data_IF_442091213641
#
_entry.id   IF_442091213641
#
_cell.length_a   1.000
_cell.length_b   1.000
_cell.length_c   1.000
_cell.angle_alpha   90.00
_cell.angle_beta   90.00
_cell.angle_gamma   90.00
#
_symmetry.space_group_name_H-M   'P 1'
#
loop_
_entity.id
_entity.type
_entity.pdbx_description
1 polymer ?
#
# COMPACT_ATOMS: atom_id res chain seq x y z
N UNK A 1 38.10 -29.18 2.59
CA UNK A 1 37.40 -28.84 1.62
C UNK A 1 35.85 -28.81 1.79
N UNK A 2 35.58 -29.81 2.29
CA UNK A 2 34.49 -29.81 2.47
C UNK A 2 33.58 -29.28 3.67
N UNK A 3 34.24 -29.28 4.67
CA UNK A 3 34.00 -28.36 6.14
C UNK A 3 33.49 -26.78 6.00
N UNK A 4 34.69 -25.97 5.10
CA UNK A 4 34.02 -25.42 4.63
C UNK A 4 33.29 -24.58 3.87
N UNK A 5 32.48 -25.59 2.96
CA UNK A 5 31.50 -25.34 1.98
C UNK A 5 29.99 -25.84 3.00
N UNK A 6 29.96 -26.77 3.82
CA UNK A 6 29.17 -26.70 5.08
C UNK A 6 28.81 -25.53 6.03
N UNK A 7 29.96 -25.18 6.50
CA UNK A 7 30.13 -23.50 7.04
C UNK A 7 28.97 -22.64 5.99
N UNK A 8 29.62 -22.39 5.03
CA UNK A 8 29.30 -21.17 4.19
C UNK A 8 27.38 -21.75 3.78
N UNK A 9 27.15 -22.66 3.38
CA UNK A 9 25.93 -23.21 3.52
C UNK A 9 24.49 -23.13 4.49
N UNK A 10 25.48 -23.29 5.91
CA UNK A 10 24.76 -23.07 7.44
C UNK A 10 24.91 -21.50 7.47
N UNK A 11 25.57 -20.58 6.80
CA UNK A 11 25.81 -19.38 7.58
C UNK A 11 24.53 -18.57 6.48
N UNK A 12 24.50 -19.49 4.95
CA UNK A 12 23.47 -19.02 4.13
C UNK A 12 21.83 -19.06 4.63
N UNK A 13 21.90 -20.34 5.17
CA UNK A 13 20.93 -20.85 5.67
C UNK A 13 19.57 -20.19 6.75
N UNK A 14 21.02 -19.49 7.90
CA UNK A 14 20.83 -19.04 8.94
C UNK A 14 20.22 -17.34 8.71
N UNK A 15 21.38 -16.76 7.74
CA UNK A 15 20.68 -15.82 7.17
C UNK A 15 19.37 -15.58 5.78
N UNK A 16 18.99 -16.21 6.06
CA UNK A 16 17.42 -17.06 5.41
C UNK A 16 16.24 -16.91 6.34
N UNK A 17 16.50 -17.11 7.78
CA UNK A 17 15.49 -16.97 8.88
C UNK A 17 14.75 -15.98 9.31
N UNK A 18 14.89 -14.57 8.24
CA UNK A 18 13.93 -13.63 8.94
C UNK A 18 12.08 -14.61 8.74
N UNK A 19 12.15 -13.95 9.94
CA UNK A 19 11.24 -14.12 10.69
C UNK A 19 10.03 -13.43 9.78
N UNK A 20 9.51 -13.32 8.33
CA UNK A 20 8.31 -13.01 7.57
C UNK A 20 7.34 -13.92 8.21
N UNK A 21 6.62 -14.05 9.00
CA UNK A 21 5.30 -14.65 9.65
C UNK A 21 4.42 -14.13 8.53
N UNK A 22 4.82 -14.03 7.28
CA UNK A 22 3.71 -14.07 5.70
C UNK A 22 3.04 -14.87 5.96
N UNK A 23 1.51 -14.40 6.38
CA UNK A 23 0.37 -15.70 6.87
C UNK A 23 -0.58 -15.16 4.99
N UNK A 24 0.32 -16.13 4.15
CA UNK A 24 -0.80 -16.38 3.10
C UNK A 24 -1.54 -17.18 3.57
N UNK A 25 -2.56 -17.23 4.45
CA UNK A 25 -3.97 -18.38 4.09
C UNK A 25 -5.01 -18.53 2.99
N UNK A 26 -3.87 -17.53 2.17
CA UNK A 26 -4.47 -17.01 0.72
C UNK A 26 -3.47 -17.85 -0.03
N UNK A 27 -4.84 -18.86 -0.86
CA UNK A 27 -3.93 -19.41 -2.02
C UNK A 27 -2.90 -18.87 -2.58
N UNK A 28 -2.23 -18.89 -3.60
CA UNK A 28 -1.53 -19.00 -4.85
C UNK A 28 -2.56 -18.45 -5.85
N UNK A 29 -2.73 -16.94 -6.36
CA UNK A 29 -3.64 -17.08 -7.50
C UNK A 29 -3.31 -15.04 -7.28
N UNK A 30 -4.80 -14.56 -8.42
CA UNK A 30 -5.27 -13.56 -8.22
C UNK A 30 -6.27 -13.25 -7.84
N UNK A 31 -5.55 -11.96 -7.21
CA UNK A 31 -6.38 -11.41 -5.85
C UNK A 31 -7.24 -9.99 -6.27
N UNK A 32 -8.91 -10.21 -6.22
CA UNK A 32 -9.41 -8.91 -6.78
C UNK A 32 -9.19 -7.99 -5.42
N UNK A 33 -8.79 -7.06 -4.99
CA UNK A 33 -9.16 -5.77 -3.86
C UNK A 33 -10.30 -5.25 -4.09
N UNK A 34 -11.03 -5.61 -3.12
CA UNK A 34 -12.48 -4.57 -3.26
C UNK A 34 -11.82 -3.68 -1.73
N UNK A 35 -12.34 -2.65 -1.92
CA UNK A 35 -12.08 -1.59 -1.10
C UNK A 35 -14.05 -1.08 -0.75
N UNK A 36 -13.70 -1.19 0.43
CA UNK A 36 -15.58 -0.87 0.97
C UNK A 36 -15.01 1.17 1.96
N UNK A 37 -14.44 0.70 2.66
CA UNK A 37 -14.56 2.49 3.25
C UNK A 37 -12.97 2.64 3.43
N UNK A 38 -13.23 4.10 3.35
CA UNK A 38 -11.72 5.16 4.02
C UNK A 38 -12.02 5.77 5.09
N UNK A 39 -11.13 5.94 6.09
CA UNK A 39 -11.44 6.93 7.09
C UNK A 39 -9.99 7.59 7.36
N UNK A 40 -10.15 8.83 7.44
CA UNK A 40 -8.92 9.85 7.97
C UNK A 40 -8.41 9.71 9.31
N UNK A 41 -7.23 9.22 9.87
CA UNK A 41 -6.73 9.26 11.37
C UNK A 41 -6.55 10.37 11.19
N UNK A 42 -6.61 11.20 12.97
CA UNK A 42 -6.48 12.75 13.49
C UNK A 42 -4.78 12.40 13.20
N UNK A 43 -4.07 12.08 13.36
CA UNK A 43 -2.70 11.96 13.40
C UNK A 43 -1.75 12.87 12.22
N UNK A 44 -2.29 13.22 11.55
CA UNK A 44 -1.33 13.84 10.34
C UNK A 44 -1.68 14.42 9.70
N UNK A 45 -2.29 15.87 9.30
CA UNK A 45 -2.96 16.67 8.52
C UNK A 45 -2.05 16.58 7.28
N UNK A 46 -1.49 16.19 6.57
CA UNK A 46 -0.99 16.54 5.50
C UNK A 46 -1.64 15.80 4.07
N UNK A 47 -2.27 14.59 4.30
CA UNK A 47 -3.81 14.28 3.55
C UNK A 47 -5.15 14.54 4.04
N UNK A 48 -6.08 14.79 3.67
CA UNK A 48 -7.69 14.87 3.84
C UNK A 48 -7.81 14.31 2.31
N UNK A 49 -9.09 13.72 2.50
CA UNK A 49 -9.33 12.68 2.36
C UNK A 49 -11.30 12.19 2.38
N UNK A 50 -11.88 12.86 1.30
CA UNK A 50 -13.51 12.40 1.71
C UNK A 50 -13.69 11.34 0.45
N UNK A 51 -13.43 10.12 0.56
CA UNK A 51 -13.77 8.88 -0.88
C UNK A 51 -14.88 8.00 -0.25
N UNK A 52 -15.77 7.95 -0.84
CA UNK A 52 -16.92 7.18 -1.28
C UNK A 52 -16.97 5.82 -2.30
N UNK A 53 -17.38 4.94 -1.86
CA UNK A 53 -17.09 3.85 -2.34
C UNK A 53 -18.75 2.93 -2.65
N UNK A 54 -19.18 2.76 -3.95
CA UNK A 54 -20.01 2.02 -3.84
C UNK A 54 -19.93 0.91 -5.49
N UNK A 55 -20.67 -0.02 -3.98
CA UNK A 55 -20.74 -1.22 -4.78
C UNK A 55 -21.68 -1.16 -6.20
N UNK A 56 -20.92 -1.75 -7.46
CA UNK A 56 -22.32 -1.51 -8.76
C UNK A 56 -21.93 -2.51 -9.09
N UNK A 57 -21.22 -3.60 -9.32
CA UNK A 57 -21.36 -5.13 -9.62
C UNK A 57 -20.30 -5.93 -8.78
N UNK A 58 -20.39 -7.33 -8.83
CA UNK A 58 -19.84 -8.49 -7.78
C UNK A 58 -18.15 -7.77 -8.38
N UNK A 59 -18.06 -7.33 -9.05
CA UNK A 59 -16.99 -6.91 -9.64
C UNK A 59 -16.12 -5.78 -9.91
N UNK A 60 -17.32 -4.52 -9.53
CA UNK A 60 -17.01 -2.98 -10.08
C UNK A 60 -17.65 -2.62 -8.66
N UNK A 61 -16.39 -1.68 -8.06
CA UNK A 61 -16.99 -0.67 -7.43
C UNK A 61 -16.67 0.65 -7.84
N UNK A 62 -17.49 1.55 -7.73
CA UNK A 62 -17.02 3.20 -8.15
C UNK A 62 -16.43 3.74 -7.17
N UNK A 63 -15.45 4.42 -7.06
CA UNK A 63 -14.94 5.71 -6.06
C UNK A 63 -15.55 6.69 -6.22
N UNK A 64 -15.93 7.92 -5.98
CA UNK A 64 -16.08 9.04 -5.68
C UNK A 64 -15.78 9.68 -4.20
N UNK A 65 -15.21 11.38 -4.71
CA UNK A 65 -15.44 11.80 -4.04
C UNK A 65 -13.71 12.94 -4.20
N UNK A 66 -12.58 13.54 -3.09
CA UNK A 66 -11.48 14.37 -3.42
C UNK A 66 -10.71 13.57 -2.26
N UNK A 67 -9.43 14.13 -2.80
CA UNK A 67 -7.98 13.78 -1.65
C UNK A 67 -7.21 15.55 -2.36
N UNK A 68 -6.94 15.84 -0.60
CA UNK A 68 -6.21 17.48 -0.38
C UNK A 68 -5.17 17.07 0.10
N UNK A 69 -4.34 17.38 -0.43
CA UNK A 69 -2.91 17.39 0.27
C UNK A 69 -2.15 18.63 0.66
N UNK A 70 -1.96 18.47 1.79
CA UNK A 70 -1.80 20.04 2.55
C UNK A 70 -0.30 20.35 2.44
N UNK A 71 0.67 19.58 2.10
CA UNK A 71 2.37 19.18 1.57
C UNK A 71 2.59 18.73 0.93
N UNK A 72 3.28 19.04 -0.35
CA UNK A 72 3.37 18.37 -1.45
C UNK A 72 3.56 16.83 -1.06
N UNK A 73 3.56 16.02 -2.01
CA UNK A 73 3.75 14.25 -1.77
C UNK A 73 4.49 14.22 -2.46
N UNK A 74 5.88 14.19 -1.63
CA UNK A 74 7.55 13.86 -2.09
C UNK A 74 7.94 12.89 -1.56
N UNK A 75 9.41 12.66 -2.00
CA UNK A 75 10.25 11.50 -0.60
C UNK A 75 11.20 12.15 0.00
N UNK A 76 10.69 13.36 0.84
CA UNK A 76 10.88 13.28 2.34
C UNK A 76 9.92 12.66 3.30
N UNK A 77 9.00 12.47 2.78
CA UNK A 77 7.89 11.26 3.40
C UNK A 77 8.33 10.18 4.05
N UNK A 78 8.10 9.40 5.21
CA UNK A 78 8.14 8.28 5.11
C UNK A 78 7.15 7.62 5.07
N UNK A 79 6.50 6.44 4.76
CA UNK A 79 5.72 5.70 4.01
C UNK A 79 5.55 4.61 4.77
N UNK A 80 4.68 4.81 5.75
CA UNK A 80 4.14 3.55 6.90
C UNK A 80 3.22 2.81 6.59
N UNK A 81 2.88 1.90 6.43
CA UNK A 81 1.42 0.93 6.32
C UNK A 81 1.63 -0.03 7.16
N UNK A 82 0.20 0.04 8.36
CA UNK A 82 0.38 -1.30 9.03
C UNK A 82 -1.47 -2.12 8.60
N UNK A 83 -0.75 -2.83 7.96
CA UNK A 83 -2.29 -4.16 7.83
C UNK A 83 -2.65 -4.93 8.99
N UNK A 84 -3.71 -5.13 8.83
CA UNK A 84 -4.49 -6.20 9.83
C UNK A 84 -5.82 -6.90 9.04
N UNK A 85 -4.83 -8.03 9.27
CA UNK A 85 -6.21 -9.32 9.06
C UNK A 85 -6.87 -9.89 9.48
N UNK A 86 -8.05 -10.57 9.04
CA UNK A 86 -9.63 -10.76 9.87
C UNK A 86 -9.36 -12.04 9.77
N UNK A 87 -9.67 -13.11 10.96
CA UNK A 87 -9.00 -14.41 11.43
C UNK A 87 -9.90 -15.21 11.11
N UNK A 88 -10.13 -16.60 10.92
CA UNK A 88 -11.05 -17.67 10.46
C UNK A 88 -12.21 -17.41 11.89
N UNK A 89 -11.51 -16.98 13.00
CA UNK A 89 -12.15 -17.00 14.51
C UNK A 89 -13.31 -15.96 14.83
N UNK A 90 -13.13 -14.77 13.74
CA UNK A 90 -13.72 -13.80 13.57
C UNK A 90 -13.25 -12.22 14.39
N UNK A 91 -11.51 -12.42 14.93
CA UNK A 91 -10.55 -10.83 14.95
C UNK A 91 -9.72 -11.16 14.33
N UNK A 92 -9.28 -9.74 13.99
CA UNK A 92 -8.58 -8.81 13.84
C UNK A 92 -6.95 -8.80 14.34
N UNK A 93 -6.13 -9.60 13.43
CA UNK A 93 -5.43 -9.96 13.90
C UNK A 93 -4.23 -8.65 13.56
N UNK A 94 -3.68 -7.77 14.51
CA UNK A 94 -3.00 -6.35 13.87
C UNK A 94 -1.75 -6.97 13.45
N UNK A 95 -0.85 -5.68 13.03
CA UNK A 95 0.30 -6.05 12.32
C UNK A 95 0.69 -7.28 11.41
N UNK A 96 -0.37 -7.70 10.64
CA UNK A 96 -0.56 -8.86 9.82
C UNK A 96 0.23 -8.52 8.61
N UNK A 97 1.01 -7.19 8.27
CA UNK A 97 2.08 -7.15 7.38
C UNK A 97 2.26 -5.89 7.49
N UNK A 98 3.60 -5.09 7.50
CA UNK A 98 3.72 -3.75 8.28
C UNK A 98 4.63 -3.40 6.73
N UNK A 99 4.81 -2.82 6.64
CA UNK A 99 5.75 -1.69 5.35
C UNK A 99 6.15 -0.39 5.72
N UNK A 100 7.58 -0.19 5.90
CA UNK A 100 8.00 1.04 6.53
C UNK A 100 9.06 1.00 5.20
N UNK A 101 8.83 2.26 4.80
CA UNK A 101 10.03 2.88 3.95
C UNK A 101 10.10 3.98 4.02
N UNK A 102 11.15 4.87 3.51
CA UNK A 102 11.86 6.02 3.32
C UNK A 102 11.51 5.99 1.44
N UNK A 103 11.69 7.72 1.24
CA UNK A 103 11.23 8.20 0.10
C UNK A 103 9.70 7.86 -0.02
N UNK A 104 8.75 8.16 0.53
CA UNK A 104 7.37 7.61 0.61
C UNK A 104 6.84 7.43 -0.87
N UNK A 105 7.29 8.83 -2.02
CA UNK A 105 6.54 8.76 -3.04
C UNK A 105 6.94 8.00 -4.04
N UNK A 106 8.11 7.87 -4.33
CA UNK A 106 8.99 7.29 -5.54
C UNK A 106 8.73 5.29 -4.92
N UNK A 107 8.90 4.86 -3.41
CA UNK A 107 8.10 3.24 -3.25
C UNK A 107 7.28 3.11 -3.21
N UNK A 108 6.01 4.13 -2.89
CA UNK A 108 4.21 4.21 -3.18
C UNK A 108 4.07 4.31 -5.07
N UNK A 109 4.99 4.87 -5.57
CA UNK A 109 4.42 4.41 -7.39
C UNK A 109 5.47 3.07 -7.15
N UNK A 110 6.62 2.80 -6.70
CA UNK A 110 6.59 1.26 -7.13
C UNK A 110 5.95 0.05 -6.95
N UNK A 111 5.07 0.19 -5.75
CA UNK A 111 4.14 -1.03 -4.88
C UNK A 111 2.99 -0.49 -6.33
N UNK A 112 2.49 0.94 -6.20
CA UNK A 112 1.10 0.30 -7.33
C UNK A 112 1.63 0.32 -8.59
N UNK A 113 2.80 0.09 -9.45
CA UNK A 113 3.39 -0.16 -10.47
C UNK A 113 2.53 0.72 -11.78
N UNK A 114 1.92 -0.16 -12.40
CA UNK A 114 0.92 0.09 -13.44
C UNK A 114 -0.63 1.25 -12.98
N UNK A 115 -0.75 0.42 -11.55
CA UNK A 115 -1.92 1.47 -11.41
C UNK A 115 -1.70 2.54 -10.83
N UNK A 116 -0.69 2.99 -10.97
CA UNK A 116 0.20 4.68 -10.32
C UNK A 116 -0.50 5.55 -11.45
N UNK A 117 -0.25 4.91 -12.83
CA UNK A 117 -0.51 6.13 -13.82
C UNK A 117 -1.87 6.13 -14.10
N UNK A 118 -2.84 5.16 -13.80
CA UNK A 118 -4.07 4.78 -13.77
C UNK A 118 -5.16 5.76 -12.62
N UNK A 119 -4.59 5.57 -11.59
CA UNK A 119 -5.22 6.98 -10.40
C UNK A 119 -4.82 8.38 -10.88
N UNK A 120 -3.31 8.47 -10.96
CA UNK A 120 -2.52 10.19 -11.38
C UNK A 120 -3.92 10.85 -12.45
N UNK A 121 -4.36 9.59 -13.35
CA UNK A 121 -5.34 10.12 -14.70
C UNK A 121 -6.84 10.21 -14.38
N UNK A 122 -6.99 9.18 -13.56
CA UNK A 122 -8.53 9.34 -12.61
C UNK A 122 -8.73 10.51 -11.81
N UNK A 123 -7.85 11.08 -11.76
CA UNK A 123 -7.60 12.44 -10.87
C UNK A 123 -7.42 13.61 -11.57
N UNK A 124 -6.66 13.80 -12.73
CA UNK A 124 -6.11 14.87 -13.38
C UNK A 124 -5.08 15.21 -12.93
N UNK A 125 -4.10 14.24 -12.25
CA UNK A 125 -3.12 14.56 -11.67
C UNK A 125 -2.08 14.85 -13.25
N UNK A 126 -1.62 16.29 -13.10
CA UNK A 126 -0.99 16.01 -14.77
C UNK A 126 0.74 15.71 -14.97
N UNK A 127 0.89 15.36 -13.29
CA UNK A 127 2.29 14.77 -13.26
C UNK A 127 2.64 13.39 -13.17
N UNK A 128 3.30 12.13 -14.04
CA UNK A 128 3.38 10.94 -14.00
C UNK A 128 4.86 11.11 -13.14
N UNK A 129 5.50 11.81 -12.83
CA UNK A 129 6.56 12.08 -11.67
C UNK A 129 6.11 11.77 -9.88
N UNK A 130 7.02 12.05 -9.19
CA UNK A 130 7.26 12.11 -7.97
C UNK A 130 7.21 13.46 -7.64
N UNK A 131 6.46 13.97 -6.62
CA UNK A 131 6.29 15.30 -6.12
C UNK A 131 4.78 15.35 -6.76
N UNK A 132 3.86 14.68 -6.06
CA UNK A 132 2.16 15.83 -6.05
C UNK A 132 1.98 16.97 -5.51
N UNK A 133 1.36 17.46 -5.99
CA UNK A 133 1.52 19.40 -5.82
C UNK A 133 0.26 19.30 -4.58
N UNK A 134 0.20 20.05 -3.76
CA UNK A 134 -0.81 20.37 -3.07
C UNK A 134 -2.02 21.48 -3.54
N UNK A 135 -3.33 20.57 -4.00
CA UNK A 135 -3.87 20.77 -4.40
C UNK A 135 -5.31 20.29 -4.35
N UNK A 136 -6.24 20.30 -4.76
CA UNK A 136 -7.85 19.29 -4.19
C UNK A 136 -8.01 18.06 -5.30
N UNK A 137 -7.58 17.41 -5.62
CA UNK A 137 -8.03 16.47 -6.39
C UNK A 137 -9.54 15.64 -6.29
N UNK A 138 -9.98 16.00 -7.58
CA UNK A 138 -11.52 15.19 -7.69
C UNK A 138 -11.37 14.40 -8.29
N UNK A 139 -11.94 13.01 -8.41
CA UNK A 139 -12.24 12.15 -9.20
C UNK A 139 -13.11 12.43 -10.91
N UNK A 140 -12.66 12.59 -11.47
CA UNK A 140 -13.13 12.91 -13.19
C UNK A 140 -13.68 11.40 -13.29
N UNK A 141 -15.39 11.24 -13.20
CA UNK A 141 -15.74 9.73 -14.34
C UNK A 141 -15.51 9.65 -15.55
#
# INVERSE_FOLDING_TARGET
MIIMKVFVLIIFFSLFNSKSNFMPNLPLGEYQMVFEKTYSCESINILRHILYFSKTTLSKTQMKGNITFTKPFDNGFILDLNLASWDSIGRWKPNSAVYITMNACSNWKKLLGNLWNKINKSFNIPITGCSILVVIYTIIN
#
